data_IF_253062799953
#
_entry.id   IF_253062799953
#
_cell.length_a   1.000
_cell.length_b   1.000
_cell.length_c   1.000
_cell.angle_alpha   90.00
_cell.angle_beta   90.00
_cell.angle_gamma   90.00
#
_symmetry.space_group_name_H-M   'P 1'
#
loop_
_entity.id
_entity.type
_entity.pdbx_description
1 polymer ?
#
# COMPACT_ATOMS: atom_id res chain seq x y z
N UNK A 1 -8.41 0.65 -3.10
CA UNK A 1 -8.47 1.52 -4.70
C UNK A 1 -7.91 2.49 -4.89
N UNK A 2 -6.82 3.22 -5.99
CA UNK A 2 -6.26 4.49 -5.99
C UNK A 2 -5.94 4.88 -7.28
N UNK A 3 -5.69 5.79 -7.31
CA UNK A 3 -5.49 6.79 -9.06
C UNK A 3 -5.05 7.99 -8.92
N UNK A 4 -3.64 7.58 -9.55
CA UNK A 4 -2.56 8.85 -9.66
C UNK A 4 -3.01 9.80 -10.49
N UNK A 5 -2.29 11.21 -10.30
CA UNK A 5 -2.23 11.96 -10.87
C UNK A 5 -1.26 11.79 -11.98
N UNK A 6 -1.43 12.17 -13.49
CA UNK A 6 -0.82 12.49 -14.50
C UNK A 6 -0.64 13.81 -14.27
N UNK A 7 1.28 14.63 -14.73
CA UNK A 7 2.44 13.35 -14.10
C UNK A 7 2.85 12.63 -12.55
N UNK A 8 3.30 11.63 -12.28
CA UNK A 8 3.48 11.63 -10.91
C UNK A 8 5.00 11.39 -10.74
N UNK A 9 5.50 12.22 -11.06
CA UNK A 9 7.23 11.98 -10.65
C UNK A 9 7.53 11.89 -9.37
N UNK A 10 8.38 10.55 -9.54
CA UNK A 10 8.83 9.99 -8.22
C UNK A 10 8.48 8.80 -7.62
N UNK A 11 6.94 8.74 -7.99
CA UNK A 11 6.21 8.11 -7.59
C UNK A 11 6.39 6.63 -7.27
N UNK A 12 7.48 6.46 -8.33
CA UNK A 12 7.49 4.49 -8.55
C UNK A 12 8.50 4.10 -7.26
N UNK A 13 9.52 5.27 -7.60
CA UNK A 13 10.71 5.33 -6.15
C UNK A 13 10.11 4.88 -4.65
N UNK A 14 9.24 6.00 -4.30
CA UNK A 14 8.40 6.29 -3.02
C UNK A 14 7.85 4.92 -2.61
N UNK A 15 6.71 4.95 -3.99
CA UNK A 15 6.17 2.84 -3.67
C UNK A 15 7.45 2.06 -3.32
N UNK A 16 8.00 1.93 -4.47
CA UNK A 16 9.33 1.01 -3.85
C UNK A 16 9.87 0.82 -2.70
N UNK A 17 9.75 1.90 -1.40
CA UNK A 17 10.86 2.43 -0.66
C UNK A 17 9.21 1.67 0.50
N UNK A 18 7.78 1.93 0.23
CA UNK A 18 7.07 1.48 1.24
C UNK A 18 7.25 0.15 1.39
N UNK A 19 7.31 -0.76 -0.24
CA UNK A 19 6.97 -2.05 0.15
C UNK A 19 8.23 -2.59 0.65
N UNK A 20 9.59 -1.89 -0.09
CA UNK A 20 10.82 -2.44 0.80
C UNK A 20 10.84 -2.68 2.30
N UNK A 21 10.24 -0.83 3.14
CA UNK A 21 9.83 -0.80 4.75
C UNK A 21 8.62 -1.42 5.15
N UNK A 22 7.49 -1.84 4.59
CA UNK A 22 6.58 -2.94 4.79
C UNK A 22 7.20 -4.42 5.16
N UNK A 23 7.86 -4.99 4.42
CA UNK A 23 8.67 -5.61 4.31
C UNK A 23 9.73 -6.38 5.38
N UNK A 24 10.29 -5.32 6.10
CA UNK A 24 10.33 -5.10 7.26
C UNK A 24 9.89 -5.67 9.05
N UNK A 25 8.44 -4.98 8.90
CA UNK A 25 7.59 -4.27 9.35
C UNK A 25 7.10 -6.10 10.39
N UNK A 26 6.82 -6.31 11.82
CA UNK A 26 6.36 -7.51 12.02
C UNK A 26 5.27 -7.63 11.55
N UNK A 27 5.00 -9.03 11.46
CA UNK A 27 3.30 -9.52 11.06
C UNK A 27 3.25 -8.74 9.37
N UNK A 28 3.97 -8.44 8.84
CA UNK A 28 4.04 -8.32 7.55
C UNK A 28 4.10 -9.96 6.76
N UNK A 29 2.94 -10.48 6.10
CA UNK A 29 3.15 -11.80 5.10
C UNK A 29 2.85 -11.36 3.83
N UNK A 30 3.11 -10.78 3.32
CA UNK A 30 2.71 -10.76 1.72
C UNK A 30 2.51 -9.31 0.76
N UNK A 31 2.39 -8.93 -0.27
CA UNK A 31 1.80 -8.10 -0.83
C UNK A 31 1.17 -8.33 -2.28
N UNK A 32 0.29 -7.87 -3.27
CA UNK A 32 0.21 -7.71 -4.06
C UNK A 32 0.07 -6.19 -4.52
N UNK A 33 0.30 -5.93 -5.72
CA UNK A 33 -0.09 -4.38 -5.98
C UNK A 33 0.28 -4.42 -7.73
N UNK A 34 -0.79 -4.14 -8.20
CA UNK A 34 -1.53 -3.58 -9.65
C UNK A 34 -1.15 -2.44 -10.07
N UNK A 35 -0.77 -1.99 -10.96
CA UNK A 35 -0.83 -0.47 -11.68
C UNK A 35 -1.89 -0.14 -13.03
N UNK A 36 -2.38 0.30 -13.29
CA UNK A 36 -2.99 0.45 -14.91
C UNK A 36 -2.03 1.69 -15.64
N UNK A 37 -2.21 1.81 -16.70
CA UNK A 37 -1.50 3.01 -17.65
C UNK A 37 -2.65 4.32 -17.66
N UNK A 38 -3.81 4.08 -17.20
CA UNK A 38 -5.03 5.12 -17.02
C UNK A 38 -4.56 5.52 -15.40
N UNK A 39 -3.70 5.29 -14.49
CA UNK A 39 -3.28 5.67 -13.58
C UNK A 39 -3.92 5.10 -12.34
N UNK A 40 -5.03 4.01 -12.15
CA UNK A 40 -5.65 3.39 -11.43
C UNK A 40 -4.59 1.99 -11.06
N UNK A 41 -5.18 1.58 -9.99
CA UNK A 41 -4.38 0.80 -9.29
C UNK A 41 -4.63 -0.22 -7.93
N UNK A 42 -4.35 -0.81 -7.36
CA UNK A 42 -4.62 -1.75 -6.25
C UNK A 42 -3.26 -1.95 -5.49
N UNK A 43 -3.41 -2.30 -4.61
CA UNK A 43 -2.77 -2.75 -3.43
C UNK A 43 -2.73 -3.09 -2.17
N UNK A 44 -2.83 -5.07 -2.24
CA UNK A 44 -3.21 -5.74 -1.01
C UNK A 44 -2.30 -6.24 -0.30
N UNK A 45 -2.25 -5.75 1.03
CA UNK A 45 -1.43 -6.27 2.10
C UNK A 45 -2.16 -7.27 2.92
N UNK A 46 -1.55 -7.87 3.57
CA UNK A 46 -1.57 -9.45 4.40
C UNK A 46 -0.75 -9.25 5.41
N UNK A 47 -1.38 -8.89 6.61
CA UNK A 47 -0.38 -8.66 7.92
C UNK A 47 -1.21 -9.83 8.84
N UNK A 48 -0.47 -10.41 9.64
CA UNK A 48 -0.60 -11.50 11.18
C UNK A 48 -2.29 -10.74 11.69
N UNK A 49 -2.22 -9.72 12.22
CA UNK A 49 -2.70 -8.99 12.73
C UNK A 49 -3.28 -7.86 12.60
N UNK A 50 -4.85 -7.41 13.03
CA UNK A 50 -5.16 -5.99 13.16
C UNK A 50 -3.91 -4.75 14.10
N UNK A 51 -3.29 -5.11 14.97
CA UNK A 51 -2.53 -4.74 15.65
C UNK A 51 -1.00 -4.25 14.64
N UNK A 52 -0.64 -5.52 13.67
CA UNK A 52 0.17 -5.52 13.35
C UNK A 52 -0.02 -4.63 11.69
N UNK A 53 -1.33 -4.29 11.57
CA UNK A 53 -1.53 -2.87 10.52
C UNK A 53 -1.52 -1.56 10.85
N UNK A 54 -1.97 -1.85 12.68
CA UNK A 54 -1.98 -0.51 13.16
C UNK A 54 -0.36 0.06 13.41
N UNK A 55 0.42 -0.69 14.04
CA UNK A 55 2.09 -0.26 14.01
C UNK A 55 2.54 0.32 12.72
N UNK A 56 2.18 -0.90 11.39
CA UNK A 56 1.96 -0.45 10.03
C UNK A 56 1.79 1.28 10.03
N UNK A 57 0.64 1.38 9.98
CA UNK A 57 -0.01 2.76 9.76
C UNK A 57 0.72 3.96 10.71
N UNK A 58 0.95 3.32 11.97
CA UNK A 58 1.42 4.38 12.74
C UNK A 58 3.75 4.51 12.20
N UNK A 59 3.82 4.07 11.37
CA UNK A 59 5.06 3.80 11.13
C UNK A 59 5.68 4.94 10.68
N UNK A 60 6.13 5.98 11.41
CA UNK A 60 7.26 7.46 11.11
C UNK A 60 6.78 7.59 9.67
N UNK A 61 7.92 6.73 8.77
CA UNK A 61 8.18 6.61 6.96
C UNK A 61 6.92 6.76 6.60
N UNK A 62 5.98 5.40 6.90
CA UNK A 62 5.14 5.38 6.16
C UNK A 62 3.94 6.70 6.54
N UNK A 63 3.62 7.43 7.50
CA UNK A 63 3.02 8.36 7.50
C UNK A 63 3.13 9.69 7.16
N UNK A 64 4.64 10.04 6.84
CA UNK A 64 5.03 11.22 6.13
C UNK A 64 4.49 10.85 4.30
N UNK A 65 4.64 9.51 4.39
CA UNK A 65 4.65 8.62 2.60
C UNK A 65 3.27 9.26 2.22
N UNK A 66 2.11 8.78 3.09
CA UNK A 66 0.89 9.00 3.23
C UNK A 66 0.75 9.97 2.90
N UNK A 67 1.17 11.30 3.74
CA UNK A 67 1.16 12.47 3.75
C UNK A 67 1.49 13.48 2.29
N UNK A 68 2.62 12.74 1.86
CA UNK A 68 2.98 13.38 0.62
C UNK A 68 2.45 12.68 -0.32
N UNK A 69 1.71 11.63 -0.78
CA UNK A 69 1.09 10.65 -1.33
C UNK A 69 -0.41 11.74 -1.83
N UNK A 70 -1.03 11.76 -0.77
CA UNK A 70 -2.00 12.93 -1.02
C UNK A 70 -1.79 14.60 -1.62
N UNK A 71 -0.89 14.94 -1.36
CA UNK A 71 -0.04 16.54 -2.47
C UNK A 71 0.34 16.41 -3.29
N UNK A 72 1.32 15.14 -3.65
CA UNK A 72 2.00 15.09 -4.82
C UNK A 72 1.52 13.73 -5.71
N UNK A 73 1.07 12.80 -5.24
CA UNK A 73 0.93 11.45 -6.62
C UNK A 73 -0.73 10.96 -6.73
N UNK A 74 -1.23 10.86 -5.50
CA UNK A 74 -2.93 10.71 -6.16
C UNK A 74 -3.60 11.89 -5.97
N UNK A 75 -5.12 11.47 -7.04
CA UNK A 75 -5.71 12.05 -7.36
C UNK A 75 -7.43 11.21 -6.13
N UNK A 76 -6.84 10.01 -6.11
CA UNK A 76 -7.84 9.51 -5.05
C UNK A 76 -7.42 8.34 -4.01
N UNK A 77 -7.08 7.79 -3.47
CA UNK A 77 -7.57 6.69 -2.58
C UNK A 77 -8.55 6.13 -1.56
N UNK A 78 -8.77 5.01 -1.63
CA UNK A 78 -9.55 4.06 -0.65
C UNK A 78 -8.67 3.22 0.26
N UNK A 79 -8.66 2.98 1.34
CA UNK A 79 -7.84 2.11 2.54
C UNK A 79 -9.45 0.90 3.06
N UNK A 80 -9.21 -0.25 2.96
CA UNK A 80 -9.88 -1.25 3.28
C UNK A 80 -9.57 -2.22 4.21
N UNK A 81 -9.51 -2.61 5.84
CA UNK A 81 -9.20 -3.21 6.34
C UNK A 81 -10.21 -4.42 6.34
N UNK A 82 -9.44 -5.75 6.04
CA UNK A 82 -10.27 -6.80 6.05
C UNK A 82 -10.24 -7.71 6.81
N UNK A 83 -10.58 -8.81 7.23
CA UNK A 83 -10.07 -10.14 8.15
C UNK A 83 -10.29 -11.39 6.71
N UNK A 84 -9.22 -12.33 6.30
CA UNK A 84 -9.24 -13.40 5.47
C UNK A 84 -9.48 -14.35 6.21
N UNK A 85 -11.15 -14.70 5.38
CA UNK A 85 -11.68 -15.82 6.12
C UNK A 85 -11.52 -17.11 5.80
N UNK A 86 -11.33 -17.23 4.30
CA UNK A 86 -10.53 -18.28 3.68
C UNK A 86 -9.71 -17.90 1.88
N UNK A 87 -8.60 -18.63 1.85
CA UNK A 87 -7.78 -18.49 0.71
C UNK A 87 -8.18 -20.12 -0.08
N UNK A 88 -8.03 -19.65 -1.42
CA UNK A 88 -7.78 -21.10 -2.00
C UNK A 88 -7.04 -20.30 -3.23
N UNK A 89 -6.30 -21.44 -3.64
CA UNK A 89 -5.68 -21.55 -5.09
C UNK A 89 -5.47 -22.49 -5.81
N UNK A 90 -5.07 -22.31 -7.27
CA UNK A 90 -5.21 -23.13 -7.97
C UNK A 90 -3.86 -23.06 -9.20
N UNK A 91 -3.07 -23.92 -9.26
CA UNK A 91 -1.93 -23.86 -9.78
C UNK A 91 -2.10 -23.08 -11.45
#
# INVERSE_FOLDING_TARGET
MSRLRDPAPGYSEAAGRMVELARTMPGFLGMHSVRNTDGSGITISWWRSEEDVAYWRDHPEHQEMQRRGCGEWYESWHIEICRVEKVRSFP
#
